data_IF_416497818594
#
_entry.id   IF_416497818594
#
_cell.length_a   1.000
_cell.length_b   1.000
_cell.length_c   1.000
_cell.angle_alpha   90.00
_cell.angle_beta   90.00
_cell.angle_gamma   90.00
#
_symmetry.space_group_name_H-M   'P 1'
#
loop_
_entity.id
_entity.type
_entity.pdbx_description
1 polymer ?
#
# COMPACT_ATOMS: atom_id res chain seq x y z
N UNK A 1 -6.16 -8.64 25.95
CA UNK A 1 -6.71 -9.00 24.75
C UNK A 1 -5.33 -8.44 23.07
N UNK A 2 -5.45 -9.00 22.40
CA UNK A 2 -4.11 -7.65 21.31
C UNK A 2 -4.76 -7.67 20.15
N UNK A 3 -4.60 -6.69 19.75
CA UNK A 3 -5.15 -5.60 18.68
C UNK A 3 -4.10 -5.09 17.87
N UNK A 4 -4.34 -6.27 16.62
CA UNK A 4 -3.38 -5.83 15.21
C UNK A 4 -3.67 -5.11 15.00
N UNK A 5 -3.20 -4.00 14.64
CA UNK A 5 -3.79 -2.17 13.69
C UNK A 5 -3.03 -1.92 12.75
N UNK A 6 -3.89 -1.58 11.47
CA UNK A 6 -3.04 -0.65 10.40
C UNK A 6 -3.28 0.96 11.37
N UNK A 7 -2.50 1.19 11.16
CA UNK A 7 -2.01 2.69 11.21
C UNK A 7 -2.24 3.64 9.84
N UNK A 8 -2.56 2.95 8.95
CA UNK A 8 -2.77 3.62 7.88
C UNK A 8 -1.28 4.19 6.62
N UNK A 9 -1.46 5.31 5.63
CA UNK A 9 -0.76 5.13 4.58
C UNK A 9 0.71 6.49 5.50
N UNK A 10 0.23 6.66 6.39
CA UNK A 10 1.12 8.28 6.72
C UNK A 10 0.38 9.50 7.70
N UNK A 11 -0.64 9.79 7.00
CA UNK A 11 -2.10 11.02 7.37
C UNK A 11 -2.75 10.43 8.54
N UNK A 12 -3.03 10.99 10.07
CA UNK A 12 -3.27 10.11 10.99
C UNK A 12 -4.96 10.43 10.77
N UNK A 13 -5.98 11.00 9.50
CA UNK A 13 -7.06 10.77 9.18
C UNK A 13 -7.36 9.63 8.35
N UNK A 14 -6.03 9.29 7.95
CA UNK A 14 -6.45 8.13 7.21
C UNK A 14 -6.55 6.17 7.83
N UNK A 15 -6.28 6.62 9.22
CA UNK A 15 -6.63 5.29 10.17
C UNK A 15 -7.99 5.32 10.20
N UNK A 16 -8.37 3.58 10.25
CA UNK A 16 -9.57 3.61 10.57
C UNK A 16 -10.27 3.91 11.83
N UNK A 17 -11.65 4.27 11.52
CA UNK A 17 -12.28 4.44 13.03
C UNK A 17 -12.37 3.47 14.34
N UNK A 18 -12.32 2.20 13.49
CA UNK A 18 -11.95 1.34 14.70
C UNK A 18 -10.18 1.30 15.08
N UNK A 19 -9.81 1.26 14.22
CA UNK A 19 -8.13 1.69 14.98
C UNK A 19 -7.91 2.89 15.51
N UNK A 20 -8.70 4.08 15.73
CA UNK A 20 -8.31 4.98 16.04
C UNK A 20 -9.11 5.20 17.54
N UNK A 21 -10.02 4.39 17.94
CA UNK A 21 -10.23 3.86 19.01
C UNK A 21 -9.81 2.81 19.71
N UNK A 22 -9.63 1.83 19.21
CA UNK A 22 -8.33 1.11 19.92
C UNK A 22 -7.04 1.65 20.03
N UNK A 23 -6.47 2.70 19.82
CA UNK A 23 -6.00 3.30 20.07
C UNK A 23 -6.21 4.75 21.56
N UNK A 24 -7.47 4.89 21.55
CA UNK A 24 -7.80 5.97 22.64
C UNK A 24 -8.08 4.97 23.29
N UNK A 25 -8.70 3.50 23.82
CA UNK A 25 -8.13 2.80 24.81
C UNK A 25 -7.25 2.38 25.09
N UNK A 26 -6.42 2.16 24.46
CA UNK A 26 -4.93 1.18 24.66
C UNK A 26 -4.33 1.73 26.28
N UNK A 27 -3.70 0.48 26.75
CA UNK A 27 -2.96 0.92 27.56
C UNK A 27 -1.81 0.82 27.58
N UNK A 28 -1.59 -0.26 26.47
CA UNK A 28 0.05 -0.23 26.00
C UNK A 28 -0.10 -0.33 24.52
N UNK A 29 0.95 0.35 23.74
CA UNK A 29 1.09 0.78 22.37
C UNK A 29 2.93 0.22 21.91
N UNK A 30 2.75 -0.96 20.86
CA UNK A 30 3.56 -1.09 20.42
C UNK A 30 4.04 -1.22 18.69
N UNK A 31 4.32 0.22 18.58
CA UNK A 31 4.43 0.52 17.55
C UNK A 31 5.79 0.09 16.17
N UNK A 32 5.64 0.25 15.02
CA UNK A 32 6.58 -0.33 13.95
C UNK A 32 7.32 0.73 13.84
N UNK A 33 8.26 1.75 14.41
CA UNK A 33 8.89 2.18 13.91
C UNK A 33 8.61 3.17 13.25
N UNK A 34 9.55 4.05 12.20
CA UNK A 34 9.70 4.87 11.89
C UNK A 34 8.67 4.98 10.69
N UNK A 35 8.19 3.65 10.24
CA UNK A 35 7.13 3.93 9.29
C UNK A 35 5.84 4.50 9.37
N UNK A 36 5.50 4.63 10.87
CA UNK A 36 4.46 5.02 11.50
C UNK A 36 4.18 6.45 12.17
N UNK A 37 3.15 7.10 11.53
CA UNK A 37 3.30 8.28 11.58
C UNK A 37 2.93 8.24 13.60
N UNK A 38 4.05 9.25 14.23
CA UNK A 38 3.98 9.63 15.44
C UNK A 38 2.24 10.01 16.12
N UNK A 39 2.12 11.23 15.22
CA UNK A 39 1.07 11.99 15.46
C UNK A 39 -0.35 11.16 15.83
N UNK A 40 -0.28 10.26 15.24
CA UNK A 40 -1.35 8.62 15.64
C UNK A 40 -1.17 8.23 17.33
N UNK A 41 -0.25 8.16 17.56
CA UNK A 41 0.04 8.20 19.62
C UNK A 41 -0.45 9.26 19.95
N UNK A 42 -0.86 10.20 19.48
CA UNK A 42 -1.57 11.73 20.50
C UNK A 42 -2.98 10.94 21.02
N UNK A 43 -3.25 9.88 19.71
CA UNK A 43 -4.91 9.26 20.10
C UNK A 43 -4.69 8.82 21.55
N UNK A 44 -3.44 8.41 22.33
CA UNK A 44 -3.46 7.39 22.77
C UNK A 44 -4.03 8.01 24.43
N UNK A 45 -4.11 7.68 25.39
CA UNK A 45 -4.16 8.08 27.05
C UNK A 45 -2.80 8.46 27.20
N UNK A 46 -2.82 9.66 28.10
CA UNK A 46 -1.71 9.97 29.15
C UNK A 46 -0.78 8.92 29.46
N UNK A 47 -1.32 7.80 30.06
CA UNK A 47 -1.07 6.82 31.08
C UNK A 47 -0.31 5.59 30.12
N UNK A 48 -1.08 5.89 28.57
CA UNK A 48 -0.46 4.56 27.85
C UNK A 48 1.20 4.47 27.74
N UNK A 49 1.64 3.31 28.04
CA UNK A 49 2.90 2.59 27.43
C UNK A 49 3.19 2.62 26.33
N UNK A 50 3.99 3.31 25.46
CA UNK A 50 4.36 3.06 24.34
C UNK A 50 5.65 2.51 23.80
N UNK A 51 5.75 1.54 23.08
CA UNK A 51 7.14 0.58 22.71
C UNK A 51 7.66 0.97 21.16
N UNK A 52 8.81 1.39 20.84
CA UNK A 52 9.06 1.29 19.37
C UNK A 52 9.77 0.12 18.94
N UNK A 53 8.83 -0.73 18.29
CA UNK A 53 9.41 -2.31 18.28
C UNK A 53 10.71 -2.37 17.03
N UNK A 54 11.27 -1.03 16.20
CA UNK A 54 11.79 -0.73 15.28
C UNK A 54 13.28 -1.49 16.41
N UNK A 55 13.78 -1.65 17.61
CA UNK A 55 14.52 -1.76 18.25
C UNK A 55 14.56 -2.97 19.34
N UNK A 56 13.01 -3.89 18.89
CA UNK A 56 13.01 -5.07 19.48
C UNK A 56 12.85 -6.10 18.82
N UNK A 57 13.27 -7.41 19.28
CA UNK A 57 13.13 -8.66 19.15
C UNK A 57 11.68 -9.35 18.83
N UNK A 58 11.50 -9.94 18.51
CA UNK A 58 9.99 -10.61 18.61
C UNK A 58 9.64 -10.79 20.02
N UNK A 59 11.04 -11.67 20.75
CA UNK A 59 10.75 -12.43 22.37
C UNK A 59 10.66 -11.07 23.15
N UNK A 60 10.93 -9.88 22.35
CA UNK A 60 11.15 -8.68 23.58
C UNK A 60 10.05 -8.26 23.09
N UNK A 61 9.08 -8.37 22.12
CA UNK A 61 7.60 -7.59 22.07
C UNK A 61 6.70 -8.43 22.71
N UNK A 62 6.89 -10.03 22.44
CA UNK A 62 6.71 -11.04 23.32
C UNK A 62 6.21 -10.77 25.06
N UNK A 63 7.39 -10.24 25.37
CA UNK A 63 6.99 -9.94 26.88
C UNK A 63 6.51 -8.98 27.53
N UNK A 64 6.90 -8.27 26.24
CA UNK A 64 5.57 -6.85 26.84
C UNK A 64 4.47 -7.25 26.74
N UNK A 65 3.76 -7.92 25.55
CA UNK A 65 2.25 -8.21 25.62
C UNK A 65 2.21 -9.65 27.12
N UNK A 66 2.70 -10.66 27.94
CA UNK A 66 2.21 -11.08 28.40
C UNK A 66 2.51 -10.44 29.90
N UNK A 67 3.04 -9.44 29.72
CA UNK A 67 3.31 -8.40 30.80
C UNK A 67 1.59 -7.46 30.59
N UNK A 68 1.59 -6.81 29.87
CA UNK A 68 -0.02 -6.68 29.56
C UNK A 68 -0.53 -7.51 29.84
N UNK A 69 -1.07 -8.74 29.29
CA UNK A 69 -1.95 -10.00 29.78
C UNK A 69 -1.89 -9.90 30.40
N UNK A 70 -1.35 -10.27 31.56
CA UNK A 70 -1.04 -10.50 33.14
C UNK A 70 -1.87 -9.53 33.37
N UNK A 71 -1.64 -7.94 33.52
CA UNK A 71 -2.10 -6.72 34.29
C UNK A 71 -3.94 -6.99 33.82
N UNK A 72 -4.41 -7.59 32.50
CA UNK A 72 -5.44 -7.18 32.09
C UNK A 72 -5.51 -5.97 31.44
N UNK A 73 -4.61 -5.53 30.67
CA UNK A 73 -4.08 -4.22 29.55
C UNK A 73 -4.99 -4.54 28.39
N UNK A 74 -5.66 -3.58 27.77
CA UNK A 74 -5.57 -3.39 26.20
C UNK A 74 -4.60 -3.33 26.01
N UNK A 75 -4.00 -3.80 24.43
CA UNK A 75 -2.70 -4.05 24.01
C UNK A 75 -2.69 -3.87 22.81
N UNK A 76 -2.30 -2.68 21.68
CA UNK A 76 -2.36 -2.30 20.66
C UNK A 76 -1.05 -2.78 19.55
N UNK A 77 -0.69 -3.51 18.74
CA UNK A 77 0.28 -4.00 18.02
C UNK A 77 0.04 -2.80 16.84
N UNK A 78 0.69 -1.67 16.55
CA UNK A 78 0.12 -0.82 15.56
C UNK A 78 1.46 -0.81 14.47
N UNK A 79 1.00 -1.35 13.50
CA UNK A 79 1.53 -1.84 11.55
C UNK A 79 1.35 0.06 11.07
N UNK A 80 2.03 -0.22 9.90
CA UNK A 80 2.05 0.59 8.56
C UNK A 80 1.09 -0.06 7.93
N UNK A 81 0.45 0.88 7.52
CA UNK A 81 -0.59 0.89 6.27
C UNK A 81 -1.60 -0.13 7.02
N UNK A 82 -1.46 -1.68 6.14
CA UNK A 82 -2.04 -3.00 6.39
C UNK A 82 -1.14 -4.07 6.96
N UNK A 83 -1.75 -4.48 8.04
CA UNK A 83 -1.13 -5.87 8.67
C UNK A 83 -0.56 -6.70 7.63
N UNK A 84 -1.76 -6.94 6.75
CA UNK A 84 -1.23 -8.15 5.98
C UNK A 84 -0.68 -8.05 4.92
N UNK A 85 -0.04 -6.98 4.53
CA UNK A 85 1.00 -6.50 3.60
C UNK A 85 2.57 -6.21 4.29
N UNK A 86 3.25 -7.17 4.12
CA UNK A 86 5.03 -7.23 4.50
C UNK A 86 4.59 -6.48 6.40
N UNK A 87 3.80 -7.23 7.06
CA UNK A 87 3.48 -6.61 8.29
C UNK A 87 3.95 -7.55 9.28
N UNK A 88 4.44 -8.62 9.08
CA UNK A 88 5.45 -9.57 9.66
C UNK A 88 4.52 -9.95 11.10
N UNK A 89 3.48 -10.30 10.79
CA UNK A 89 2.24 -9.89 12.14
C UNK A 89 1.95 -11.88 12.16
N UNK A 90 2.30 -13.04 11.33
CA UNK A 90 1.75 -14.40 11.61
C UNK A 90 3.21 -15.14 12.38
N UNK A 91 4.08 -14.90 12.26
CA UNK A 91 4.77 -15.01 13.65
C UNK A 91 4.09 -14.63 14.76
N UNK A 92 3.94 -13.45 15.05
CA UNK A 92 3.36 -13.03 16.54
C UNK A 92 1.94 -13.49 16.40
N UNK A 93 1.10 -13.91 15.61
CA UNK A 93 0.12 -14.47 16.35
C UNK A 93 0.35 -15.98 16.57
N UNK A 94 1.01 -16.77 16.04
CA UNK A 94 1.31 -18.17 16.09
C UNK A 94 2.00 -18.52 17.30
N UNK A 95 2.40 -17.60 17.71
CA UNK A 95 3.32 -17.49 18.89
C UNK A 95 2.15 -16.90 20.39
N UNK A 96 0.75 -15.89 20.20
CA UNK A 96 0.39 -16.16 20.31
C UNK A 96 -1.29 -16.46 21.29
N UNK A 97 -1.07 -17.76 19.95
CA UNK A 97 -1.98 -18.88 19.44
C UNK A 97 -1.18 -20.00 20.51
N UNK A 98 0.20 -20.05 20.91
CA UNK A 98 0.79 -20.94 21.78
C UNK A 98 0.97 -20.72 22.97
N UNK A 99 0.45 -19.36 23.20
CA UNK A 99 0.49 -18.54 24.33
C UNK A 99 -0.85 -18.23 24.87
N UNK A 100 -1.93 -19.05 24.89
CA UNK A 100 -3.56 -19.01 25.04
C UNK A 100 -4.19 -17.89 24.87
N UNK A 101 -2.83 -16.42 24.55
CA UNK A 101 -3.96 -15.06 24.57
C UNK A 101 -4.26 -14.78 23.13
N UNK A 102 -5.41 -14.04 23.34
CA UNK A 102 -6.83 -13.45 22.35
C UNK A 102 -5.92 -12.27 21.74
N UNK A 103 -5.73 -12.76 20.41
CA UNK A 103 -5.67 -11.44 19.61
C UNK A 103 -7.10 -11.32 18.53
N UNK A 104 -6.88 -10.02 18.13
CA UNK A 104 -7.83 -9.57 16.35
C UNK A 104 -7.04 -8.52 15.47
N UNK A 105 -7.77 -8.88 14.36
CA UNK A 105 -6.69 -8.17 13.35
C UNK A 105 -7.84 -7.32 13.01
N UNK A 106 -7.35 -5.50 12.90
CA UNK A 106 -8.20 -4.67 12.57
C UNK A 106 -7.83 -4.01 10.96
N UNK A 107 -8.33 -4.12 10.20
CA UNK A 107 -7.56 -3.59 8.87
C UNK A 107 -7.33 -2.22 8.85
N UNK A 108 -6.20 -1.94 7.78
CA UNK A 108 -6.46 -0.46 7.80
C UNK A 108 -5.85 0.18 6.00
N UNK A 109 -5.80 1.30 5.89
CA UNK A 109 -5.63 1.54 4.34
C UNK A 109 -3.90 1.41 4.12
N UNK A 110 -4.10 0.72 2.95
CA UNK A 110 -2.53 0.06 3.05
C UNK A 110 -1.69 1.32 2.06
N UNK A 111 -0.50 1.60 1.95
CA UNK A 111 0.20 2.74 1.15
C UNK A 111 -0.02 2.52 0.05
N UNK A 112 -0.27 1.41 -0.91
CA UNK A 112 -0.53 0.96 -2.29
C UNK A 112 -2.22 2.07 -2.56
N UNK A 113 -3.16 1.94 -1.66
CA UNK A 113 -4.21 2.93 -2.12
C UNK A 113 -3.53 4.28 -2.01
N UNK A 114 -3.11 4.51 -0.82
CA UNK A 114 -2.61 5.86 -1.18
C UNK A 114 -1.56 6.67 -2.19
N UNK A 115 -0.88 5.72 -2.46
CA UNK A 115 -0.09 5.97 -3.86
C UNK A 115 -1.19 5.86 -4.99
N UNK A 116 -2.10 5.28 -5.20
CA UNK A 116 -3.01 5.52 -6.23
C UNK A 116 -3.13 6.93 -6.03
N UNK A 117 -3.96 7.44 -4.94
CA UNK A 117 -4.51 8.54 -4.53
C UNK A 117 -3.94 9.61 -4.89
N UNK A 118 -2.77 9.40 -4.29
CA UNK A 118 -1.51 10.43 -5.01
C UNK A 118 -0.98 10.86 -6.10
N UNK A 119 -1.39 9.77 -7.01
CA UNK A 119 -1.23 9.37 -8.92
C UNK A 119 -2.75 9.95 -9.45
N UNK A 120 -3.87 10.47 -8.92
CA UNK A 120 -5.31 10.18 -9.51
C UNK A 120 -5.03 9.19 -10.53
N UNK A 121 -4.85 8.33 -9.83
CA UNK A 121 -4.53 6.78 -10.83
C UNK A 121 -6.04 5.56 -10.25
N UNK A 122 -6.66 5.17 -11.24
CA UNK A 122 -7.04 3.87 -11.23
C UNK A 122 -6.09 2.48 -11.49
N UNK A 123 -5.79 1.59 -10.68
CA UNK A 123 -5.00 0.16 -10.99
C UNK A 123 -5.72 -0.33 -12.21
N UNK A 124 -7.21 -0.46 -12.09
CA UNK A 124 -7.65 -1.14 -12.87
C UNK A 124 -8.32 -0.95 -14.26
N UNK A 125 -7.83 -0.01 -15.42
CA UNK A 125 -8.57 0.36 -16.48
C UNK A 125 -8.88 -0.48 -17.43
N UNK A 126 -10.54 -0.55 -17.62
CA UNK A 126 -10.88 -1.55 -19.14
C UNK A 126 -9.73 -1.04 -20.23
N UNK A 127 -10.05 -1.88 -20.90
CA UNK A 127 -8.45 -2.36 -22.14
C UNK A 127 -7.28 -2.00 -21.92
N UNK A 128 -6.60 -1.67 -20.31
CA UNK A 128 -5.16 -1.74 -19.98
C UNK A 128 -4.99 -2.68 -19.28
N UNK A 129 -5.71 -2.53 -18.51
CA UNK A 129 -5.09 -3.60 -17.13
C UNK A 129 -6.19 -4.03 -16.12
N UNK A 130 -6.69 -4.82 -15.69
CA UNK A 130 -7.35 -5.73 -14.80
C UNK A 130 -6.93 -6.36 -13.77
N UNK A 131 -5.78 -6.59 -13.61
CA UNK A 131 -5.42 -6.81 -12.49
C UNK A 131 -3.95 -6.42 -11.36
N UNK A 132 -3.20 -6.21 -10.84
CA UNK A 132 -2.87 -5.44 -10.01
C UNK A 132 -1.87 -6.35 -9.44
N UNK A 133 -0.50 -6.87 -9.65
CA UNK A 133 0.72 -7.36 -8.97
C UNK A 133 0.92 -6.46 -7.90
N UNK A 134 1.05 -7.18 -6.23
CA UNK A 134 1.87 -6.06 -5.78
C UNK A 134 2.98 -6.91 -5.11
N UNK A 135 3.97 -6.69 -5.24
CA UNK A 135 5.01 -7.18 -4.68
C UNK A 135 6.59 -6.70 -4.33
N UNK A 136 7.70 -7.31 -4.04
CA UNK A 136 8.82 -6.42 -3.89
C UNK A 136 9.82 -7.35 -4.77
N UNK A 137 11.31 -6.61 -4.91
CA UNK A 137 12.38 -7.23 -5.17
C UNK A 137 12.93 -8.39 -4.19
N UNK A 138 13.35 -9.32 -4.43
CA UNK A 138 14.37 -10.21 -3.96
C UNK A 138 15.47 -8.89 -3.26
N UNK A 139 16.12 -9.16 -1.70
CA UNK A 139 16.86 -8.48 -0.89
C UNK A 139 17.75 -9.43 0.05
N UNK A 140 17.81 -9.15 1.06
CA UNK A 140 17.96 -9.68 1.93
C UNK A 140 17.15 -11.11 2.66
N UNK A 141 15.76 -10.38 2.19
CA UNK A 141 15.28 -12.24 2.04
C UNK A 141 14.43 -12.54 0.95
N UNK A 142 14.76 -13.58 0.50
CA UNK A 142 14.35 -14.00 -0.71
C UNK A 142 12.94 -14.32 -1.11
N UNK A 143 12.16 -14.01 -2.04
CA UNK A 143 11.09 -13.88 -3.50
C UNK A 143 11.28 -15.26 -3.82
N UNK A 144 9.66 -16.53 -3.65
CA UNK A 144 10.18 -17.04 -4.46
C UNK A 144 9.94 -17.36 -5.99
N UNK A 145 11.30 -17.71 -6.87
CA UNK A 145 11.73 -17.50 -7.85
C UNK A 145 10.31 -17.47 -9.10
N UNK A 146 9.35 -18.38 -9.18
CA UNK A 146 7.84 -17.85 -9.75
C UNK A 146 7.30 -16.46 -9.40
N UNK A 147 7.84 -15.63 -8.12
CA UNK A 147 7.16 -14.91 -8.18
C UNK A 147 8.10 -13.39 -8.22
N UNK A 148 9.65 -14.16 -8.73
CA UNK A 148 10.22 -12.44 -9.17
C UNK A 148 9.52 -11.30 -10.37
N UNK A 149 10.23 -10.14 -9.87
CA UNK A 149 9.38 -8.92 -11.08
C UNK A 149 9.82 -9.55 -11.93
N UNK A 150 10.46 -10.06 -13.15
CA UNK A 150 10.53 -11.22 -13.93
C UNK A 150 9.74 -11.69 -14.35
N UNK A 151 9.46 -12.50 -13.72
CA UNK A 151 8.21 -13.25 -13.62
C UNK A 151 6.53 -12.77 -13.78
N UNK A 152 6.70 -11.88 -12.84
CA UNK A 152 5.42 -10.92 -12.68
C UNK A 152 5.24 -9.64 -14.33
N UNK A 153 6.30 -9.58 -14.44
CA UNK A 153 6.51 -8.56 -15.70
C UNK A 153 6.21 -9.18 -16.91
N UNK A 154 6.21 -10.33 -16.99
CA UNK A 154 5.69 -11.07 -18.49
C UNK A 154 4.15 -10.51 -18.36
N UNK A 155 3.26 -10.47 -17.31
CA UNK A 155 2.18 -10.42 -17.97
C UNK A 155 1.70 -8.68 -18.31
N UNK A 156 2.51 -8.11 -18.27
CA UNK A 156 2.04 -6.41 -18.36
C UNK A 156 1.38 -5.44 -17.87
N UNK A 157 0.73 -6.39 -16.26
CA UNK A 157 -0.05 -5.51 -15.50
C UNK A 157 0.34 -4.57 -15.02
N UNK A 158 -0.63 -3.63 -14.02
CA UNK A 158 -0.21 -2.94 -12.93
C UNK A 158 0.63 -3.53 -12.23
N UNK A 159 1.70 -3.10 -12.20
CA UNK A 159 2.95 -3.34 -10.72
C UNK A 159 2.90 -2.41 -9.45
N UNK A 160 2.58 -2.84 -8.61
CA UNK A 160 2.76 -2.14 -7.35
C UNK A 160 3.76 -2.63 -6.40
N UNK A 161 4.85 -1.92 -6.07
CA UNK A 161 6.21 -2.29 -6.02
C UNK A 161 6.97 -2.17 -4.61
N UNK A 162 6.68 -2.72 -3.63
CA UNK A 162 7.06 -2.03 -2.17
C UNK A 162 8.76 -2.22 -1.87
N UNK A 163 9.13 -1.84 -1.02
CA UNK A 163 10.42 -2.28 -0.52
C UNK A 163 11.79 -2.49 -1.27
N UNK A 164 11.62 -1.68 -2.21
CA UNK A 164 12.44 -1.83 -3.06
C UNK A 164 13.15 -0.41 -4.14
N UNK A 165 13.07 0.83 -2.97
CA UNK A 165 13.39 2.21 -3.38
C UNK A 165 15.32 1.52 -3.65
N UNK A 166 15.40 1.24 -2.55
CA UNK A 166 17.25 0.88 -2.74
C UNK A 166 17.59 0.03 -3.88
N UNK A 167 17.02 -0.67 -4.71
CA UNK A 167 17.08 -1.49 -5.94
C UNK A 167 16.96 -0.99 -7.11
N UNK A 168 16.47 0.62 -7.54
CA UNK A 168 15.35 0.86 -8.68
C UNK A 168 16.51 0.54 -9.85
N UNK A 169 17.95 0.03 -10.16
CA UNK A 169 18.60 0.24 -10.72
C UNK A 169 18.20 -1.48 -11.60
N UNK A 170 18.40 -2.21 -10.98
CA UNK A 170 18.25 -3.55 -10.53
C UNK A 170 16.53 -3.91 -11.16
N UNK A 171 15.64 -2.85 -10.32
CA UNK A 171 14.48 -3.12 -10.48
C UNK A 171 13.74 -3.00 -11.96
N UNK A 172 14.58 -1.96 -12.09
CA UNK A 172 14.36 -1.42 -13.87
C UNK A 172 15.04 -2.57 -14.87
N UNK A 173 16.22 -2.72 -14.66
CA UNK A 173 16.81 -4.17 -15.07
C UNK A 173 15.63 -5.15 -15.06
N UNK A 174 14.92 -6.03 -14.44
CA UNK A 174 14.44 -6.97 -14.02
C UNK A 174 12.60 -6.60 -14.90
N UNK A 175 12.41 -5.35 -14.75
CA UNK A 175 10.69 -5.30 -15.34
C UNK A 175 11.40 -5.35 -16.90
N UNK A 176 12.48 -4.80 -17.44
CA UNK A 176 12.62 -5.10 -19.32
C UNK A 176 12.93 -5.93 -19.55
N UNK A 177 13.44 -6.96 -18.72
CA UNK A 177 13.79 -8.09 -19.38
C UNK A 177 12.77 -9.61 -18.80
N UNK A 178 11.77 -9.18 -18.11
CA UNK A 178 10.87 -9.68 -17.83
C UNK A 178 9.26 -8.96 -18.81
N UNK A 179 9.63 -8.38 -19.67
CA UNK A 179 8.94 -7.77 -20.96
C UNK A 179 8.21 -6.71 -21.03
N UNK A 180 8.46 -5.65 -20.08
CA UNK A 180 7.97 -4.44 -19.76
C UNK A 180 9.19 -3.32 -21.25
N UNK A 181 7.99 -2.37 -22.07
CA UNK A 181 9.40 -1.36 -22.67
C UNK A 181 9.64 -0.82 -21.83
N UNK A 182 10.76 -0.20 -22.60
CA UNK A 182 11.74 0.86 -21.59
C UNK A 182 11.19 2.06 -21.09
N UNK A 183 10.23 2.69 -22.25
CA UNK A 183 9.43 3.61 -22.10
C UNK A 183 7.72 3.46 -21.25
N UNK A 184 7.79 2.31 -20.82
CA UNK A 184 6.40 1.91 -19.78
C UNK A 184 6.60 2.83 -18.76
N UNK A 185 5.00 3.56 -18.92
CA UNK A 185 5.25 4.55 -17.42
C UNK A 185 5.13 4.17 -16.62
N UNK A 186 6.12 4.74 -15.30
CA UNK A 186 6.31 4.31 -13.86
C UNK A 186 5.78 5.47 -13.03
N UNK A 187 5.66 5.70 -11.67
CA UNK A 187 5.69 6.76 -10.76
C UNK A 187 6.53 6.18 -9.43
N UNK A 188 7.20 6.93 -8.66
CA UNK A 188 7.78 6.69 -7.20
C UNK A 188 7.49 7.50 -6.29
N UNK A 189 6.15 7.11 -5.46
CA UNK A 189 5.47 7.49 -4.49
C UNK A 189 6.21 7.31 -3.57
N UNK A 190 6.71 8.97 -3.13
CA UNK A 190 7.76 8.91 -2.06
C UNK A 190 6.16 9.33 -1.02
N UNK A 191 6.70 8.83 0.46
CA UNK A 191 5.77 9.12 1.47
C UNK A 191 4.26 9.85 1.18
N UNK A 192 4.17 8.65 0.83
CA UNK A 192 1.95 8.96 -0.03
C UNK A 192 1.43 8.90 1.72
N UNK A 193 0.44 10.32 1.46
CA UNK A 193 -0.30 11.07 2.10
C UNK A 193 0.59 11.90 3.61
N UNK A 194 1.70 11.76 3.94
CA UNK A 194 2.62 12.82 4.88
C UNK A 194 2.81 13.61 4.06
N UNK A 195 2.95 14.90 4.97
CA UNK A 195 3.15 16.06 4.48
C UNK A 195 4.54 16.57 3.98
N UNK A 196 5.39 15.63 3.42
CA UNK A 196 6.58 15.38 2.90
C UNK A 196 6.39 15.17 1.24
N UNK A 197 5.31 14.32 0.91
CA UNK A 197 4.61 13.62 0.21
C UNK A 197 5.54 13.94 -0.88
N UNK A 198 5.91 13.00 -1.86
CA UNK A 198 6.30 13.13 -3.50
C UNK A 198 5.99 12.27 -4.96
N UNK A 199 5.53 13.09 -5.62
CA UNK A 199 5.16 12.05 -6.74
C UNK A 199 6.02 12.10 -7.99
N UNK A 200 6.99 11.36 -8.30
CA UNK A 200 7.71 11.34 -9.39
C UNK A 200 7.38 10.59 -10.86
N UNK A 201 7.10 11.15 -11.89
CA UNK A 201 6.59 10.47 -12.46
C UNK A 201 7.67 10.59 -13.49
N UNK A 202 7.75 8.95 -13.85
CA UNK A 202 8.74 8.28 -14.89
C UNK A 202 8.72 7.85 -15.65
N UNK A 203 10.06 6.99 -15.92
CA UNK A 203 9.42 5.59 -17.61
C UNK A 203 10.39 4.39 -16.34
N UNK A 204 9.91 3.24 -16.65
CA UNK A 204 10.79 1.98 -16.43
C UNK A 204 12.27 2.34 -16.46
N UNK A 205 12.68 2.62 -17.36
CA UNK A 205 14.06 3.35 -17.80
C UNK A 205 14.56 4.13 -16.88
N UNK A 206 13.84 5.00 -16.50
CA UNK A 206 14.50 6.26 -15.75
C UNK A 206 14.53 6.01 -14.19
N UNK A 207 13.91 5.74 -13.72
CA UNK A 207 13.45 4.95 -12.20
C UNK A 207 14.42 5.41 -11.17
N UNK A 208 15.32 4.68 -11.70
CA UNK A 208 17.15 4.78 -10.66
C UNK A 208 17.51 6.64 -10.31
N UNK A 209 17.44 6.93 -12.12
CA UNK A 209 17.97 8.63 -12.43
C UNK A 209 16.80 9.22 -11.41
N UNK A 210 15.82 9.46 -11.83
CA UNK A 210 14.66 10.13 -11.13
C UNK A 210 14.51 10.05 -9.49
N UNK A 211 14.92 8.65 -9.13
CA UNK A 211 14.86 9.09 -7.68
C UNK A 211 16.30 9.64 -7.14
N UNK A 212 17.30 9.54 -7.68
CA UNK A 212 18.59 10.41 -7.37
C UNK A 212 18.20 11.63 -7.31
N UNK A 213 18.09 12.10 -8.74
CA UNK A 213 17.29 13.61 -8.47
C UNK A 213 16.74 14.04 -7.40
N UNK A 214 16.01 13.00 -7.05
CA UNK A 214 14.87 13.82 -5.93
C UNK A 214 15.05 13.46 -4.69
N UNK A 215 16.27 12.68 -4.26
CA UNK A 215 17.19 12.56 -3.59
C UNK A 215 16.49 11.34 -2.55
N UNK A 216 15.52 10.34 -3.45
CA UNK A 216 14.36 9.69 -2.77
C UNK A 216 15.31 8.13 -3.08
N UNK A 217 15.60 7.86 -1.41
CA UNK A 217 16.42 6.45 -1.31
C UNK A 217 15.48 5.29 -0.37
N UNK A 218 14.94 5.25 -0.13
CA UNK A 218 13.90 4.54 1.03
C UNK A 218 12.35 5.52 1.49
N UNK A 219 11.47 4.24 1.71
CA UNK A 219 10.11 5.06 2.27
C UNK A 219 9.34 5.43 1.01
N UNK A 220 9.31 4.87 -0.41
CA UNK A 220 8.82 5.05 -1.63
C UNK A 220 8.29 3.62 -1.99
N UNK A 221 7.06 3.85 -2.57
CA UNK A 221 6.79 3.12 -3.90
C UNK A 221 6.87 2.88 -5.30
N UNK A 222 6.81 2.05 -5.94
CA UNK A 222 6.96 2.08 -7.61
C UNK A 222 5.49 1.67 -7.89
N UNK A 223 5.30 2.69 -8.53
CA UNK A 223 3.85 1.91 -9.74
C UNK A 223 4.09 1.89 -10.89
N UNK A 224 3.93 0.98 -11.78
CA UNK A 224 4.55 0.64 -13.16
C UNK A 224 3.53 0.11 -13.62
N UNK A 225 3.13 0.52 -15.34
CA UNK A 225 2.08 0.11 -15.84
C UNK A 225 1.82 1.02 -16.95
N UNK A 226 0.76 0.88 -17.78
CA UNK A 226 0.27 2.20 -19.22
C UNK A 226 -1.25 2.56 -18.33
N UNK A 227 -1.91 2.23 -16.92
CA UNK A 227 -2.93 2.68 -16.01
C UNK A 227 -2.48 4.12 -16.43
N UNK A 228 -1.07 4.84 -16.17
CA UNK A 228 -0.54 5.82 -15.58
C UNK A 228 -0.52 7.06 -17.20
N UNK A 229 -0.96 6.23 -18.23
CA UNK A 229 -0.70 7.08 -19.56
C UNK A 229 -1.97 7.85 -19.62
N UNK A 230 -2.43 7.52 -18.96
CA UNK A 230 -4.46 8.21 -18.97
C UNK A 230 -5.14 8.22 -20.11
N UNK A 231 -4.49 6.95 -21.05
CA UNK A 231 -5.68 6.75 -22.18
C UNK A 231 -5.96 5.58 -21.71
N UNK A 232 -7.02 5.62 -21.84
CA UNK A 232 -8.54 4.43 -21.79
C UNK A 232 -9.48 4.10 -22.14
N UNK A 233 -9.93 3.00 -22.37
CA UNK A 233 -11.62 2.96 -22.51
C UNK A 233 -12.48 3.06 -21.58
N UNK A 234 -13.66 3.53 -21.96
CA UNK A 234 -14.31 3.67 -20.71
C UNK A 234 -15.45 2.38 -20.12
N UNK A 235 -15.29 2.65 -19.01
CA UNK A 235 -16.25 1.30 -18.89
C UNK A 235 -17.69 1.26 -18.86
N UNK A 236 -18.14 0.44 -19.34
CA UNK A 236 -19.45 0.28 -20.30
C UNK A 236 -20.50 0.15 -18.61
N UNK A 237 -19.98 0.17 -17.86
CA UNK A 237 -20.36 0.61 -16.57
C UNK A 237 -21.41 1.83 -16.44
N UNK A 238 -21.18 3.06 -17.28
CA UNK A 238 -21.29 4.08 -17.09
C UNK A 238 -22.10 4.22 -18.63
N UNK A 239 -22.01 3.43 -19.52
CA UNK A 239 -22.54 3.39 -20.93
C UNK A 239 -23.95 3.31 -20.97
N UNK A 240 -24.41 4.23 -21.97
CA UNK A 240 -25.91 4.62 -21.52
C UNK A 240 -26.90 3.57 -22.62
N UNK A 241 -26.37 2.46 -22.91
CA UNK A 241 -26.76 1.61 -23.68
C UNK A 241 -26.42 0.35 -23.14
N UNK A 242 -25.56 0.33 -22.06
CA UNK A 242 -25.42 -0.95 -21.53
C UNK A 242 -26.75 -1.29 -20.47
N UNK A 243 -27.16 -2.44 -20.25
CA UNK A 243 -28.19 -2.88 -19.36
C UNK A 243 -27.65 -3.18 -18.08
N UNK A 244 -27.81 -2.35 -16.71
CA UNK A 244 -27.61 -3.42 -16.13
C UNK A 244 -28.49 -3.79 -14.68
N UNK A 245 -27.86 -4.57 -13.29
CA UNK A 245 -29.53 -4.78 -12.98
C UNK A 245 -30.12 -3.70 -12.03
N UNK A 246 -29.67 -2.86 -12.18
CA UNK A 246 -29.74 -1.39 -11.66
C UNK A 246 -30.38 -0.73 -12.28
N UNK A 247 -30.20 -0.52 -13.86
CA UNK A 247 -30.43 0.82 -14.55
C UNK A 247 -30.87 0.04 -16.29
N UNK A 248 -31.95 0.16 -16.93
CA UNK A 248 -32.52 -0.48 -18.60
C UNK A 248 -31.38 0.32 -19.41
N UNK A 249 -31.06 -0.11 -20.20
CA UNK A 249 -30.09 1.01 -21.47
C UNK A 249 -31.12 2.34 -21.76
N UNK A 250 -30.86 3.23 -22.23
CA UNK A 250 -31.35 3.85 -22.91
C UNK A 250 -31.64 3.61 -24.34
N UNK A 251 -32.51 3.64 -25.16
CA UNK A 251 -32.41 3.59 -26.88
C UNK A 251 -32.27 4.91 -27.26
N UNK A 252 -31.81 6.54 -26.41
CA UNK A 252 -31.73 7.57 -27.23
C UNK A 252 -29.88 7.78 -26.62
N UNK A 253 -29.49 7.21 -27.60
CA UNK A 253 -28.00 7.64 -27.94
C UNK A 253 -28.32 9.31 -28.91
N UNK A 254 -28.05 10.40 -27.81
CA UNK A 254 -28.17 11.63 -28.50
C UNK A 254 -27.15 11.99 -29.31
N UNK A 255 -28.43 12.29 -30.55
CA UNK A 255 -27.61 13.19 -31.89
C UNK A 255 -26.34 13.86 -31.40
N UNK A 256 -25.07 14.01 -30.60
CA UNK A 256 -24.42 15.06 -30.37
C UNK A 256 -23.46 15.37 -30.44
N UNK A 257 -23.12 15.03 -31.60
CA UNK A 257 -21.30 15.22 -32.02
C UNK A 257 -20.99 15.26 -33.31
N UNK A 258 -21.92 15.98 -34.29
CA UNK A 258 -21.73 15.99 -35.68
C UNK A 258 -22.05 17.58 -36.26
N UNK A 259 -21.78 18.59 -35.17
CA UNK A 259 -21.79 19.88 -36.00
C UNK A 259 -20.61 20.44 -35.01
N UNK A 260 -18.97 20.33 -36.04
CA UNK A 260 -18.11 21.51 -35.35
C UNK A 260 -16.92 21.01 -36.28
N UNK A 261 -17.24 20.72 -37.84
CA UNK A 261 -16.03 21.02 -38.48
C UNK A 261 -16.89 21.15 -39.77
N UNK A 262 -16.89 22.80 -40.02
CA UNK A 262 -16.99 23.20 -41.49
C UNK A 262 -16.73 25.04 -40.75
N UNK A 263 -15.89 25.52 -40.78
CA UNK A 263 -15.59 26.89 -41.62
C UNK A 263 -13.72 26.84 -40.86
#
# INVERSE_FOLDING_TARGET
MVHFVGAGPGSPDLITVRGKQYLEEADVIIYAGSLVNPQLLEYSKDVCTIHNSAKMTLEEVLEVIKEGETQRKNIVRLHTGDPCLYGAIKEQMDELERLGIGYEVCPGVSSFCAAAAALDAEYTLPGISQSVVITRMAGRTPVPEKESIRSFAAHGTTMVIFLSTGMLKELSEELISGGYEQDTPAAIVYKASWPEEKVLNCTVKTLAQTAKEAGVTKTALIVVGRVLDGKYERSKLYDPTFTTEFRKASSHVGKAEKENTKE
#
